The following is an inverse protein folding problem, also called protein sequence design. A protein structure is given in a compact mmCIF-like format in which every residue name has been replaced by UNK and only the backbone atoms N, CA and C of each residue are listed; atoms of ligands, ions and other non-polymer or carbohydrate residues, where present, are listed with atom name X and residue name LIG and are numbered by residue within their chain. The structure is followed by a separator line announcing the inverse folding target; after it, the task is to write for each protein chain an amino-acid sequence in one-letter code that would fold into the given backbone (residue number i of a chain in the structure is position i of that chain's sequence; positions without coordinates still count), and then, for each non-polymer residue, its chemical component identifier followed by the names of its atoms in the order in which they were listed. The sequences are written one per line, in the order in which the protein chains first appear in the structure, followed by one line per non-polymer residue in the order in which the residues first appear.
data_IF_733762277406
#
_entry.id   IF_733762277406
#
_cell.length_a   1.000
_cell.length_b   1.000
_cell.length_c   1.000
_cell.angle_alpha   90.00
_cell.angle_beta   90.00
_cell.angle_gamma   90.00
#
_symmetry.space_group_name_H-M   'P 1'
#
loop_
_entity.id
_entity.type
_entity.pdbx_description
1 polymer ?
#
# COMPACT_ATOMS: atom_id res chain seq x y z
N UNK A 1 6.07 -13.74 -54.82
CA UNK A 1 5.58 -14.52 -54.01
C UNK A 1 6.02 -14.50 -52.51
N UNK A 2 5.14 -14.03 -51.92
CA UNK A 2 4.83 -13.73 -50.37
C UNK A 2 5.84 -15.43 -49.83
N UNK A 3 6.42 -14.77 -48.55
CA UNK A 3 5.73 -15.45 -47.12
C UNK A 3 6.68 -14.58 -46.22
N UNK A 4 7.02 -13.71 -45.60
CA UNK A 4 7.30 -13.33 -44.29
C UNK A 4 6.38 -13.51 -43.29
N UNK A 5 6.85 -14.66 -42.77
CA UNK A 5 6.21 -15.39 -41.82
C UNK A 5 6.43 -14.61 -40.88
N UNK A 6 4.72 -13.90 -40.16
CA UNK A 6 4.90 -13.31 -39.40
C UNK A 6 4.95 -14.39 -38.15
N UNK A 7 5.46 -14.25 -36.99
CA UNK A 7 5.69 -15.10 -35.64
C UNK A 7 4.20 -15.42 -35.22
N UNK A 8 3.81 -16.70 -34.99
CA UNK A 8 2.68 -17.40 -35.11
C UNK A 8 2.97 -17.18 -33.01
N UNK A 9 2.57 -16.05 -32.27
CA UNK A 9 2.60 -16.19 -30.91
C UNK A 9 0.97 -16.41 -30.41
N UNK A 10 1.01 -17.95 -30.50
CA UNK A 10 -0.03 -18.34 -29.99
C UNK A 10 -0.81 -17.89 -28.67
N UNK A 11 -2.37 -17.05 -28.74
CA UNK A 11 -2.33 -16.19 -27.63
C UNK A 11 -2.51 -17.30 -26.24
N UNK A 12 -2.60 -18.44 -26.30
CA UNK A 12 -2.60 -19.35 -25.12
C UNK A 12 -0.85 -19.71 -24.71
N UNK A 13 0.05 -19.40 -25.09
CA UNK A 13 1.25 -20.61 -24.71
C UNK A 13 2.13 -19.85 -23.97
N UNK A 14 1.89 -18.52 -23.65
CA UNK A 14 2.23 -17.71 -22.36
C UNK A 14 3.01 -18.31 -20.94
N UNK A 15 4.17 -18.75 -20.96
CA UNK A 15 4.31 -19.79 -19.14
C UNK A 15 3.13 -18.99 -18.13
N UNK A 16 2.58 -20.33 -17.45
CA UNK A 16 2.29 -19.82 -16.18
C UNK A 16 2.88 -19.26 -15.44
N UNK A 17 2.86 -18.26 -14.10
CA UNK A 17 3.63 -18.06 -12.99
C UNK A 17 2.06 -18.13 -11.72
N UNK A 18 2.90 -18.73 -11.04
CA UNK A 18 1.70 -19.12 -9.66
C UNK A 18 2.64 -18.64 -8.27
N UNK A 19 1.70 -17.55 -8.14
CA UNK A 19 2.38 -16.67 -6.82
C UNK A 19 1.07 -17.09 -5.45
N UNK A 20 2.31 -17.17 -4.64
CA UNK A 20 1.61 -17.43 -3.17
C UNK A 20 1.87 -16.33 -2.27
N UNK A 21 0.46 -16.07 -1.27
CA UNK A 21 0.50 -14.80 -0.56
C UNK A 21 0.39 -14.97 0.63
N UNK A 22 0.67 -14.31 1.85
CA UNK A 22 0.89 -14.63 2.95
C UNK A 22 0.70 -15.68 3.64
N UNK A 23 0.44 -15.93 4.61
CA UNK A 23 0.58 -17.13 5.30
C UNK A 23 -0.04 -18.13 5.20
N UNK A 24 -1.44 -18.31 4.97
CA UNK A 24 -1.66 -19.27 4.15
C UNK A 24 -1.45 -20.44 3.28
N UNK A 25 -0.60 -19.25 2.32
CA UNK A 25 0.74 -19.28 1.04
C UNK A 25 -0.68 -20.22 -0.19
N UNK A 26 -1.81 -19.59 -0.31
CA UNK A 26 -2.44 -20.15 -0.89
C UNK A 26 -1.83 -19.35 -2.88
N UNK A 27 -1.69 -20.33 -3.44
CA UNK A 27 -1.19 -20.41 -4.49
C UNK A 27 -2.41 -19.63 -5.80
N UNK A 28 -1.95 -18.52 -6.30
CA UNK A 28 -3.14 -18.27 -7.27
C UNK A 28 -1.76 -18.31 -8.68
N UNK A 29 -2.12 -18.80 -9.89
CA UNK A 29 -1.45 -18.71 -11.33
C UNK A 29 -1.73 -17.38 -11.81
N UNK A 30 -1.00 -16.61 -13.15
CA UNK A 30 -0.97 -15.48 -13.66
C UNK A 30 -0.11 -15.50 -15.05
N UNK A 31 -0.08 -15.24 -15.96
CA UNK A 31 0.58 -15.07 -17.30
C UNK A 31 1.60 -14.60 -17.28
N UNK A 32 2.81 -15.38 -17.62
CA UNK A 32 3.71 -14.56 -17.53
C UNK A 32 4.02 -12.73 -17.94
N UNK A 33 3.39 -12.55 -18.75
CA UNK A 33 3.16 -11.50 -19.62
C UNK A 33 2.55 -9.88 -18.67
N UNK A 34 1.93 -10.79 -17.82
CA UNK A 34 0.82 -9.91 -16.94
C UNK A 34 2.03 -9.44 -15.64
N UNK A 35 3.15 -10.13 -15.82
CA UNK A 35 4.34 -9.45 -14.59
C UNK A 35 5.47 -8.92 -15.08
N UNK A 36 5.78 -9.08 -16.51
CA UNK A 36 6.84 -8.85 -17.71
C UNK A 36 7.35 -7.89 -16.87
N UNK A 37 6.67 -6.51 -16.58
CA UNK A 37 6.77 -5.11 -16.49
C UNK A 37 7.55 -4.93 -14.58
N UNK A 38 7.60 -5.77 -14.37
CA UNK A 38 7.86 -5.92 -12.85
C UNK A 38 9.14 -6.32 -12.25
N UNK A 39 10.87 -6.28 -12.35
CA UNK A 39 11.58 -6.60 -11.95
C UNK A 39 11.68 -7.41 -10.42
N UNK A 40 11.00 -7.21 -9.46
CA UNK A 40 10.83 -7.79 -8.14
C UNK A 40 9.87 -8.87 -8.24
N UNK A 41 8.97 -9.23 -9.48
CA UNK A 41 8.12 -10.55 -9.64
C UNK A 41 9.03 -11.56 -10.67
N UNK A 42 9.49 -10.47 -11.99
CA UNK A 42 10.15 -11.65 -12.67
C UNK A 42 12.08 -12.32 -12.66
N UNK A 43 12.15 -11.21 -11.25
CA UNK A 43 13.83 -12.04 -10.94
C UNK A 43 13.51 -13.75 -10.07
N UNK A 44 12.44 -13.57 -8.96
CA UNK A 44 11.91 -14.26 -8.25
C UNK A 44 11.67 -15.83 -9.52
N UNK A 45 10.45 -15.01 -10.32
CA UNK A 45 10.11 -16.21 -11.45
C UNK A 45 11.35 -16.67 -12.24
N UNK A 46 11.79 -15.97 -12.65
CA UNK A 46 13.20 -17.01 -13.76
C UNK A 46 14.10 -17.35 -12.39
N UNK A 47 14.18 -17.19 -11.12
CA UNK A 47 15.17 -18.05 -10.29
C UNK A 47 14.31 -19.49 -9.48
N UNK A 48 12.98 -19.35 -9.70
CA UNK A 48 12.42 -20.26 -8.85
C UNK A 48 11.27 -21.50 -9.55
N UNK A 49 11.29 -21.58 -10.63
CA UNK A 49 10.69 -22.58 -11.48
C UNK A 49 9.41 -22.08 -11.71
N UNK A 50 9.00 -20.73 -11.79
CA UNK A 50 7.78 -20.14 -12.43
C UNK A 50 6.96 -20.15 -10.66
N UNK A 51 7.76 -20.21 -9.53
CA UNK A 51 6.72 -20.25 -7.98
C UNK A 51 7.43 -19.07 -7.75
N UNK A 52 6.25 -17.80 -7.33
CA UNK A 52 6.91 -16.26 -6.35
C UNK A 52 6.14 -16.54 -4.98
N UNK A 53 7.33 -16.34 -3.56
CA UNK A 53 6.26 -16.36 -2.77
C UNK A 53 6.36 -14.94 -2.59
N UNK A 54 5.40 -14.24 -1.97
CA UNK A 54 4.57 -12.78 -1.55
C UNK A 54 4.20 -12.62 -0.20
N UNK A 55 4.91 -13.15 0.64
CA UNK A 55 4.72 -13.53 2.32
C UNK A 55 4.13 -11.80 3.04
N UNK A 56 4.80 -10.92 2.27
CA UNK A 56 4.68 -9.44 2.59
C UNK A 56 3.21 -8.81 2.19
N UNK A 57 2.55 -9.62 1.22
CA UNK A 57 1.45 -9.17 0.32
C UNK A 57 0.48 -10.01 1.42
N UNK A 58 -0.17 -9.18 2.05
CA UNK A 58 -1.83 -9.48 3.14
C UNK A 58 -2.68 -10.38 2.05
N UNK A 59 -3.19 -11.20 2.42
CA UNK A 59 -4.51 -12.19 1.81
C UNK A 59 -6.13 -11.13 1.57
N UNK A 60 -5.68 -10.22 2.24
CA UNK A 60 -7.26 -9.33 1.99
C UNK A 60 -7.29 -8.82 1.07
N UNK A 61 -6.12 -8.22 0.46
CA UNK A 61 -5.97 -7.05 -0.90
C UNK A 61 -5.15 -8.41 -2.37
N UNK A 62 -5.11 -9.80 -1.88
CA UNK A 62 -4.19 -10.27 -2.83
C UNK A 62 -5.86 -10.31 -3.86
N UNK A 63 -6.87 -10.40 -4.01
CA UNK A 63 -8.07 -9.75 -5.15
C UNK A 63 -7.53 -8.75 -5.79
N UNK A 64 -7.25 -7.96 -5.07
CA UNK A 64 -7.49 -6.17 -5.70
C UNK A 64 -5.95 -6.28 -6.74
N UNK A 65 -4.67 -7.17 -5.65
CA UNK A 65 -3.68 -7.30 -6.36
C UNK A 65 -3.53 -7.90 -8.00
N UNK A 66 -4.05 -9.29 -7.60
CA UNK A 66 -4.35 -10.09 -8.98
C UNK A 66 -4.94 -9.51 -9.78
N UNK A 67 -6.13 -8.86 -9.38
CA UNK A 67 -7.00 -8.18 -10.90
C UNK A 67 -6.36 -7.44 -11.61
N UNK A 68 -5.55 -6.09 -10.55
CA UNK A 68 -4.56 -5.43 -11.47
C UNK A 68 -3.29 -6.10 -12.11
N UNK A 69 -2.94 -7.20 -11.85
CA UNK A 69 -1.60 -8.02 -12.71
C UNK A 69 -2.34 -8.35 -14.33
N UNK A 70 -3.72 -9.08 -14.29
CA UNK A 70 -4.38 -9.48 -15.23
C UNK A 70 -4.79 -8.55 -16.20
N UNK A 71 -5.48 -7.11 -15.49
CA UNK A 71 -6.15 -6.67 -16.32
C UNK A 71 -5.32 -4.94 -16.62
N UNK A 72 -4.36 -4.57 -15.74
CA UNK A 72 -3.95 -3.48 -15.82
C UNK A 72 -4.31 -2.32 -15.27
N UNK A 73 -5.88 -2.66 -14.82
CA UNK A 73 -6.99 -1.14 -14.59
C UNK A 73 -7.30 -2.00 -13.25
N UNK A 74 -7.30 -0.74 -12.57
CA UNK A 74 -7.65 -0.32 -11.13
C UNK A 74 -9.11 -0.81 -11.03
N UNK A 75 -9.31 -2.11 -10.11
CA UNK A 75 -10.82 -1.31 -9.67
C UNK A 75 -10.98 -0.72 -8.29
N UNK A 76 -11.33 0.06 -8.07
CA UNK A 76 -11.83 1.35 -7.34
C UNK A 76 -12.75 0.43 -6.52
N UNK A 77 -12.89 0.11 -5.17
CA UNK A 77 -13.59 -0.11 -4.39
C UNK A 77 -14.51 1.40 -4.18
N UNK A 78 -14.50 2.43 -4.45
CA UNK A 78 -15.09 3.69 -4.87
C UNK A 78 -16.60 2.99 -4.94
N UNK A 79 -16.90 2.25 -5.86
CA UNK A 79 -18.25 2.03 -6.65
C UNK A 79 -18.92 1.36 -5.31
N UNK A 80 -18.72 1.25 -3.99
CA UNK A 80 -19.22 0.63 -3.05
C UNK A 80 -19.44 1.93 -2.45
N UNK A 81 -20.38 2.18 -2.22
CA UNK A 81 -21.20 3.20 -0.81
C UNK A 81 -20.31 4.28 -0.38
N UNK A 82 -20.34 5.70 -1.12
CA UNK A 82 -19.47 7.21 -0.42
C UNK A 82 -19.52 7.12 0.77
N UNK A 83 -20.68 6.53 1.19
CA UNK A 83 -20.81 7.00 2.84
C UNK A 83 -20.18 5.98 4.18
N UNK A 84 -19.84 4.80 3.51
CA UNK A 84 -19.10 4.14 4.69
C UNK A 84 -17.65 3.81 4.41
N UNK A 85 -16.56 4.86 4.41
CA UNK A 85 -15.27 4.54 4.77
C UNK A 85 -14.74 4.04 6.12
N UNK A 86 -14.67 2.70 5.68
CA UNK A 86 -14.14 2.12 7.29
C UNK A 86 -13.00 1.42 7.65
N UNK A 87 -12.63 1.60 8.50
CA UNK A 87 -10.85 1.24 9.04
C UNK A 87 -9.85 0.27 8.29
N UNK A 88 -10.84 -1.07 8.27
CA UNK A 88 -10.83 -1.93 7.15
C UNK A 88 -10.18 -1.47 5.61
N UNK A 89 -10.84 -0.69 4.95
CA UNK A 89 -10.66 0.00 3.66
C UNK A 89 -9.28 0.59 3.06
N UNK A 90 -9.33 1.48 4.74
CA UNK A 90 -7.98 2.32 4.71
C UNK A 90 -6.83 1.22 4.90
N UNK A 91 -7.11 0.17 5.97
CA UNK A 91 -5.91 -0.46 6.00
C UNK A 91 -5.46 -1.75 5.06
N UNK A 92 -6.25 -1.63 4.37
CA UNK A 92 -6.26 -2.60 3.04
C UNK A 92 -5.34 -1.93 2.06
N UNK A 93 -6.09 -0.20 1.81
CA UNK A 93 -5.38 0.22 0.89
C UNK A 93 -4.05 0.92 0.71
N UNK A 94 -3.39 0.79 2.00
CA UNK A 94 -2.17 1.22 2.70
C UNK A 94 -1.44 0.33 2.08
N UNK A 95 -1.80 -1.29 2.70
CA UNK A 95 -1.17 -2.73 2.41
C UNK A 95 -1.17 -2.96 1.13
N UNK A 96 -2.33 -2.39 -0.03
CA UNK A 96 -2.26 -2.68 -1.59
C UNK A 96 -0.80 -1.33 -2.01
N UNK A 97 -0.52 -0.34 -1.41
CA UNK A 97 0.41 0.51 -1.79
C UNK A 97 1.51 0.11 -1.53
N UNK A 98 1.72 -0.47 -0.08
CA UNK A 98 3.07 -1.18 -0.09
C UNK A 98 3.98 -2.22 -0.70
N UNK A 99 2.59 -3.22 -0.78
CA UNK A 99 2.28 -4.15 -2.27
C UNK A 99 2.88 -3.68 -3.65
N UNK A 100 2.33 -2.75 -3.50
CA UNK A 100 2.47 -2.09 -5.39
C UNK A 100 3.94 -1.48 -5.10
N UNK A 101 4.38 -0.80 -4.19
CA UNK A 101 5.54 -0.18 -4.22
C UNK A 101 6.87 -1.35 -4.07
N UNK A 102 6.81 -2.08 -3.37
CA UNK A 102 7.80 -3.27 -3.12
C UNK A 102 7.72 -4.29 -4.56
N UNK A 103 6.84 -4.43 -5.03
CA UNK A 103 7.00 -5.10 -6.09
C UNK A 103 6.73 -4.65 -7.20
N UNK A 104 7.02 -3.22 -7.39
CA UNK A 104 7.54 -2.67 -8.78
C UNK A 104 6.21 -1.69 -9.60
N UNK A 105 5.01 -1.90 -8.70
CA UNK A 105 3.89 -1.51 -9.87
C UNK A 105 3.54 -0.03 -9.21
N UNK A 106 3.71 0.87 -10.10
CA UNK A 106 3.67 2.45 -9.99
C UNK A 106 2.72 2.84 -10.14
N UNK A 107 1.98 1.92 -11.25
CA UNK A 107 0.53 2.92 -11.01
C UNK A 107 -0.25 2.13 -10.52
N UNK A 108 -0.48 0.83 -10.14
CA UNK A 108 -1.47 -0.02 -8.53
C UNK A 108 -1.13 1.04 -7.63
N UNK A 109 0.48 1.52 -7.19
CA UNK A 109 0.96 2.38 -6.09
C UNK A 109 -0.01 3.80 -6.24
N UNK A 110 0.16 4.57 -7.47
CA UNK A 110 -0.93 5.66 -7.77
C UNK A 110 -2.25 5.57 -7.62
N UNK A 111 -2.94 4.46 -7.85
CA UNK A 111 -4.16 4.19 -7.53
C UNK A 111 -4.72 4.17 -5.63
N UNK A 112 -3.68 3.04 -5.67
CA UNK A 112 -3.95 2.48 -4.26
C UNK A 112 -3.73 4.31 -3.29
N UNK A 113 -2.39 5.07 -3.65
CA UNK A 113 -2.22 5.92 -3.11
C UNK A 113 -3.58 7.64 -2.84
N UNK A 114 -4.05 7.29 -4.09
CA UNK A 114 -5.46 8.10 -4.45
C UNK A 114 -6.52 7.54 -3.29
N UNK A 115 -6.62 6.51 -3.11
CA UNK A 115 -7.64 5.96 -2.06
C UNK A 115 -7.03 6.19 -0.54
N UNK A 116 -5.99 6.22 -0.27
CA UNK A 116 -5.75 6.39 0.82
C UNK A 116 -5.78 7.91 1.24
N UNK A 117 -5.57 8.98 0.47
CA UNK A 117 -5.82 10.25 0.82
C UNK A 117 -7.27 10.65 0.69
N UNK A 118 -8.08 9.64 -0.22
CA UNK A 118 -9.74 9.99 0.08
C UNK A 118 -10.59 9.21 1.20
N UNK A 119 -9.89 8.41 1.85
CA UNK A 119 -10.01 7.54 2.91
C UNK A 119 -9.64 8.67 4.41
N UNK A 120 -8.20 8.81 4.47
CA UNK A 120 -7.74 9.81 5.41
C UNK A 120 -8.51 10.86 5.64
N UNK A 121 -9.56 11.17 4.56
CA UNK A 121 -9.91 12.61 4.39
C UNK A 121 -11.94 12.24 4.97
N UNK A 122 -11.63 10.96 5.45
CA UNK A 122 -13.32 10.62 5.66
C UNK A 122 -13.23 10.17 7.02
N UNK A 123 -11.87 9.42 7.96
CA UNK A 123 -12.24 9.07 8.74
C UNK A 123 -11.15 9.83 9.72
N UNK A 124 -11.31 9.79 11.18
CA UNK A 124 -10.73 10.38 11.66
C UNK A 124 -9.75 10.29 12.64
N UNK A 125 -8.79 11.56 12.76
CA UNK A 125 -7.46 11.17 13.78
C UNK A 125 -7.26 9.82 14.54
N UNK A 126 -8.00 9.75 15.63
CA UNK A 126 -8.08 8.44 16.63
C UNK A 126 -7.96 7.00 15.43
N UNK A 127 -9.05 6.88 14.34
CA UNK A 127 -8.57 5.89 13.65
C UNK A 127 -7.56 5.87 12.70
N UNK A 128 -7.21 6.54 12.53
CA UNK A 128 -5.72 7.07 11.49
C UNK A 128 -4.55 6.43 12.64
N UNK A 129 -4.18 7.09 13.42
CA UNK A 129 -3.66 6.67 14.49
C UNK A 129 -3.56 5.05 14.82
N UNK A 130 -4.57 4.48 15.24
CA UNK A 130 -4.33 3.16 15.10
C UNK A 130 -4.32 2.12 14.20
N UNK A 131 -4.43 2.82 12.97
CA UNK A 131 -3.88 1.92 11.62
C UNK A 131 -2.63 1.96 11.66
N UNK A 132 -2.11 3.66 11.67
CA UNK A 132 -0.59 3.60 11.38
C UNK A 132 0.35 2.90 12.37
N UNK A 133 -0.72 2.54 13.81
CA UNK A 133 0.30 1.74 15.20
C UNK A 133 0.24 0.76 14.44
N UNK A 134 -0.83 -0.01 13.71
CA UNK A 134 -0.88 -1.65 13.44
C UNK A 134 -0.08 -1.78 12.31
N UNK A 135 0.47 -1.07 11.60
CA UNK A 135 1.23 -1.04 10.18
C UNK A 135 3.05 -0.76 10.51
N UNK A 136 3.33 0.09 11.54
CA UNK A 136 4.06 0.83 11.78
C UNK A 136 5.39 -0.36 11.33
N UNK A 137 5.40 -1.77 11.47
CA UNK A 137 6.43 -3.07 12.25
C UNK A 137 6.73 -3.69 10.21
N UNK A 138 5.46 -3.43 9.76
CA UNK A 138 5.42 -3.31 8.03
C UNK A 138 6.65 -2.45 6.90
N UNK A 139 6.65 -1.16 7.55
CA UNK A 139 6.60 -0.26 6.80
C UNK A 139 7.71 0.65 7.46
N UNK A 140 8.54 -0.05 7.99
CA UNK A 140 10.11 0.77 8.61
C UNK A 140 10.70 1.75 7.34
N UNK A 141 11.04 2.41 7.50
CA UNK A 141 12.15 3.60 6.58
C UNK A 141 11.39 3.51 5.00
N UNK A 142 10.31 3.43 5.23
CA UNK A 142 9.36 4.07 4.01
C UNK A 142 8.98 5.68 4.16
N UNK A 143 9.36 6.36 3.43
CA UNK A 143 9.08 7.84 3.00
C UNK A 143 7.62 8.27 3.03
N UNK A 144 7.00 7.74 2.31
CA UNK A 144 5.42 7.80 1.99
C UNK A 144 4.85 7.83 3.37
N UNK A 145 4.90 6.81 4.17
CA UNK A 145 4.83 6.83 5.81
C UNK A 145 4.89 7.48 6.31
N UNK A 146 6.24 8.34 6.45
CA UNK A 146 6.35 9.37 7.05
C UNK A 146 5.63 10.55 6.80
N UNK A 147 5.39 10.76 5.58
CA UNK A 147 4.14 11.56 4.33
C UNK A 147 2.92 11.63 5.51
N UNK A 148 2.46 10.25 5.36
CA UNK A 148 1.08 10.13 5.92
C UNK A 148 0.69 10.43 7.13
N UNK A 149 2.00 10.31 8.29
CA UNK A 149 1.44 11.07 10.00
C UNK A 149 1.67 12.32 9.69
N UNK A 150 3.29 12.67 8.79
CA UNK A 150 2.96 14.32 8.78
C UNK A 150 1.87 15.41 8.64
N UNK A 151 1.27 14.70 7.19
CA UNK A 151 0.06 15.21 6.89
C UNK A 151 -1.40 15.70 7.54
N UNK A 152 -1.79 13.81 8.27
CA UNK A 152 -2.38 14.18 9.45
C UNK A 152 -1.89 15.12 10.66
N UNK A 153 -0.96 15.26 11.40
CA UNK A 153 -0.40 16.24 12.16
C UNK A 153 -0.27 17.51 11.80
N UNK A 154 -0.37 17.81 10.38
CA UNK A 154 -0.56 19.34 9.40
C UNK A 154 -1.82 19.90 9.16
N UNK A 155 -2.74 18.75 9.33
CA UNK A 155 -4.28 18.91 8.74
C UNK A 155 -5.41 19.52 10.31
N UNK A 156 -4.73 19.53 11.74
CA UNK A 156 -5.59 20.08 12.56
C UNK A 156 -5.37 21.52 13.02
N UNK A 157 -6.67 21.53 12.62
CA UNK A 157 -6.92 23.33 12.79
C UNK A 157 -6.39 23.94 14.30
N UNK A 158 -5.90 24.73 13.89
CA UNK A 158 -5.35 26.24 14.82
C UNK A 158 -6.93 26.38 15.94
N UNK A 159 -7.77 25.68 16.47
CA UNK A 159 -8.52 26.03 17.13
C UNK A 159 -8.00 25.64 18.56
N UNK A 160 -8.50 25.85 19.77
CA UNK A 160 -9.04 25.34 20.84
C UNK A 160 -9.00 23.66 20.74
N UNK A 161 -9.36 23.35 20.51
CA UNK A 161 -10.15 21.74 20.58
C UNK A 161 -9.00 20.74 19.20
N UNK A 162 -8.54 21.01 18.46
CA UNK A 162 -7.80 20.24 17.80
C UNK A 162 -6.49 19.52 18.11
N UNK A 163 -5.54 20.56 18.31
CA UNK A 163 -3.98 20.41 19.10
C UNK A 163 -4.57 18.86 20.04
N UNK A 164 -5.23 19.73 21.35
CA UNK A 164 -5.15 18.86 22.36
C UNK A 164 -6.64 17.50 22.12
N UNK A 165 -6.89 17.32 21.28
CA UNK A 165 -7.69 16.14 20.38
C UNK A 165 -6.79 15.06 19.91
N UNK A 166 -6.09 15.70 18.65
CA UNK A 166 -5.13 15.05 17.99
C UNK A 166 -3.79 14.40 19.47
N UNK A 167 -3.56 15.20 20.02
CA UNK A 167 -2.31 15.06 21.22
C UNK A 167 -3.17 13.49 22.47
N UNK A 168 -4.39 13.79 22.08
CA UNK A 168 -5.25 12.78 22.96
C UNK A 168 -4.85 11.35 22.37
N UNK A 169 -5.48 11.62 21.04
CA UNK A 169 -5.67 10.05 20.15
C UNK A 169 -3.61 9.59 19.86
N UNK A 170 -2.80 10.36 19.73
CA UNK A 170 -1.46 10.23 19.65
C UNK A 170 -0.88 9.57 21.13
N UNK A 171 -2.08 9.92 22.48
CA UNK A 171 -1.29 9.44 23.96
C UNK A 171 -1.89 8.24 23.71
N UNK A 172 -2.97 7.81 23.59
CA UNK A 172 -3.91 6.92 23.90
C UNK A 172 -3.32 5.29 23.25
N UNK A 173 -1.96 5.56 22.28
CA UNK A 173 -1.01 4.11 22.14
C UNK A 173 0.26 4.63 22.03
N UNK A 174 0.62 6.00 22.79
CA UNK A 174 2.23 5.94 22.92
C UNK A 174 2.38 4.88 23.85
N UNK A 175 4.16 4.04 23.44
CA UNK A 175 4.27 3.32 24.54
C UNK A 175 4.48 1.51 24.16
N UNK A 176 3.91 1.45 22.99
CA UNK A 176 3.50 0.39 22.25
C UNK A 176 4.43 -0.05 21.23
N UNK A 177 5.09 1.07 20.68
CA UNK A 177 5.68 1.01 19.33
C UNK A 177 7.07 1.69 19.60
N UNK A 178 8.52 2.10 20.51
CA UNK A 178 8.68 3.11 20.34
C UNK A 178 9.66 3.85 19.65
N UNK A 179 10.05 3.05 18.08
CA UNK A 179 10.25 3.99 16.65
C UNK A 179 9.19 4.82 16.14
N UNK A 180 8.00 3.99 16.05
CA UNK A 180 6.95 4.91 15.78
C UNK A 180 6.67 6.55 16.70
N UNK A 181 6.76 5.96 17.93
CA UNK A 181 6.92 6.88 18.54
C UNK A 181 7.07 8.05 18.53
N UNK A 182 9.15 7.89 18.42
CA UNK A 182 9.82 8.85 18.17
C UNK A 182 9.27 9.13 16.49
N UNK A 183 9.32 8.83 15.45
CA UNK A 183 9.06 9.36 14.09
C UNK A 183 7.27 10.46 14.45
N UNK A 184 6.53 9.64 15.55
CA UNK A 184 5.60 11.03 15.83
C UNK A 184 5.64 12.05 16.54
N UNK A 185 6.45 12.31 17.64
CA UNK A 185 7.21 13.01 18.11
C UNK A 185 7.88 13.79 17.39
N UNK A 186 8.76 13.06 16.20
CA UNK A 186 9.56 14.30 15.53
C UNK A 186 8.79 14.82 14.71
N UNK A 187 8.10 14.23 13.88
CA UNK A 187 6.35 14.95 12.76
C UNK A 187 5.67 16.29 13.72
N UNK A 188 5.44 16.29 15.46
CA UNK A 188 5.05 17.20 16.00
C UNK A 188 6.10 18.18 15.89
N UNK A 189 7.44 17.82 16.03
CA UNK A 189 8.40 19.12 16.35
C UNK A 189 8.55 19.65 15.23
N UNK A 190 8.39 19.12 13.55
CA UNK A 190 8.18 19.64 12.75
C UNK A 190 7.06 20.50 12.38
N UNK A 191 6.20 20.50 12.66
CA UNK A 191 5.03 21.01 12.40
C UNK A 191 4.70 22.24 13.16
N UNK A 192 5.55 22.17 14.63
CA UNK A 192 5.23 23.40 15.40
C UNK A 192 6.38 24.08 15.12
N UNK A 193 7.76 23.84 14.57
CA UNK A 193 8.61 24.71 14.32
C UNK A 193 8.77 25.38 13.16
N UNK A 194 7.67 24.56 12.41
CA UNK A 194 6.65 25.36 10.77
C UNK A 194 8.14 25.50 9.71
N UNK A 195 9.24 24.49 10.04
CA UNK A 195 9.94 23.78 9.10
C UNK A 195 10.61 22.48 9.13
N UNK A 196 11.23 21.80 8.31
CA UNK A 196 11.25 20.60 8.70
C UNK A 196 12.43 20.19 9.10
N UNK A 197 13.20 19.12 10.43
CA UNK A 197 14.05 18.93 11.11
C UNK A 197 15.09 18.21 10.88
N UNK A 198 16.02 18.81 9.85
CA UNK A 198 17.29 17.68 9.41
C UNK A 198 18.32 17.01 10.65
N UNK A 199 18.25 16.30 11.20
CA UNK A 199 19.25 15.74 12.23
C UNK A 199 20.06 14.44 11.26
#
# INVERSE_FOLDING_TARGET
MSTDVSGNQRPYSTPLCTLFFGASKIGRSVPTHSIKDSDPLMKPFHQGQGYIWLSDVDEAITDRFMHYLYTKEYKHTLEIDLEAATLGEFENAIRLMFAAETYGLPTLKAHAEIEVNYLKYKLGPLELFSVIRKMHPYFQGREWFHSIIMAEIQSVEEDDLGWPFLLECIHKGTGQDVALDKLIIRCLLEALAGTPIDY
#
